data_IF_868839488094
#
_entry.id   IF_868839488094
#
_cell.length_a   1.000
_cell.length_b   1.000
_cell.length_c   1.000
_cell.angle_alpha   90.00
_cell.angle_beta   90.00
_cell.angle_gamma   90.00
#
_symmetry.space_group_name_H-M   'P 1'
#
loop_
_entity.id
_entity.type
_entity.pdbx_description
1 polymer ?
#
# COMPACT_ATOMS: atom_id res chain seq x y z
N UNK A 1 -8.79 -13.40 -11.43
CA UNK A 1 -8.49 -14.19 -12.50
C UNK A 1 -7.78 -13.21 -13.38
N UNK A 2 -7.00 -12.18 -13.11
CA UNK A 2 -6.42 -11.37 -13.57
C UNK A 2 -5.11 -11.21 -12.83
N UNK A 3 -4.88 -11.62 -11.66
CA UNK A 3 -3.84 -10.93 -10.71
C UNK A 3 -3.48 -9.95 -10.26
N UNK A 4 -5.13 -9.09 -10.59
CA UNK A 4 -4.97 -7.89 -9.68
C UNK A 4 -6.07 -7.82 -8.88
N UNK A 5 -5.91 -6.88 -7.87
CA UNK A 5 -6.76 -6.87 -6.24
C UNK A 5 -7.70 -5.87 -6.52
N UNK A 6 -8.68 -5.83 -6.99
CA UNK A 6 -10.04 -4.69 -6.90
C UNK A 6 -9.52 -4.39 -5.64
N UNK A 7 -9.60 -2.48 -5.05
CA UNK A 7 -9.50 -2.56 -4.03
C UNK A 7 -10.79 -2.99 -2.99
N UNK A 8 -12.09 -2.24 -3.84
CA UNK A 8 -13.25 -2.23 -2.90
C UNK A 8 -13.82 -3.84 -2.94
N UNK A 9 -13.66 -4.45 -3.59
CA UNK A 9 -13.83 -6.02 -3.36
C UNK A 9 -12.88 -6.50 -2.42
N UNK A 10 -12.00 -6.14 -1.90
CA UNK A 10 -10.88 -6.22 -1.51
C UNK A 10 -11.36 -5.82 0.16
N UNK A 11 -11.55 -4.29 0.20
CA UNK A 11 -12.25 -3.91 1.47
C UNK A 11 -13.55 -4.98 2.07
N UNK A 12 -14.35 -5.06 1.10
CA UNK A 12 -16.04 -5.46 1.60
C UNK A 12 -15.43 -6.80 2.48
N UNK A 13 -14.39 -7.77 1.64
CA UNK A 13 -13.71 -8.81 2.21
C UNK A 13 -13.23 -8.82 3.21
N UNK A 14 -12.41 -7.66 3.72
CA UNK A 14 -11.87 -7.63 5.35
C UNK A 14 -12.76 -7.02 6.16
N UNK A 15 -14.12 -6.14 5.95
CA UNK A 15 -15.01 -6.28 6.87
C UNK A 15 -15.51 -7.50 6.87
N UNK A 16 -15.81 -8.69 6.49
CA UNK A 16 -16.29 -9.63 6.47
C UNK A 16 -17.95 -9.82 7.36
N UNK A 17 -18.72 -10.63 7.88
CA UNK A 17 -19.76 -10.94 8.19
C UNK A 17 -19.99 -10.10 9.54
N UNK A 18 -20.87 -9.04 10.04
CA UNK A 18 -20.76 -8.13 10.92
C UNK A 18 -19.75 -7.41 11.53
N UNK A 19 -19.51 -7.08 10.27
CA UNK A 19 -18.47 -5.99 10.48
C UNK A 19 -18.77 -4.69 9.52
N UNK A 20 -17.50 -3.98 9.69
CA UNK A 20 -17.92 -2.57 8.49
C UNK A 20 -17.03 -2.09 7.88
N UNK A 21 -17.33 -1.34 6.92
CA UNK A 21 -16.72 -0.25 5.94
C UNK A 21 -17.23 0.75 5.94
N UNK A 22 -16.32 1.39 5.71
CA UNK A 22 -16.62 2.95 5.32
C UNK A 22 -15.47 3.50 4.53
N UNK A 23 -15.94 4.00 3.44
CA UNK A 23 -15.04 4.41 2.38
C UNK A 23 -14.90 6.38 2.85
N UNK A 24 -13.40 6.28 2.84
CA UNK A 24 -12.70 7.75 3.05
C UNK A 24 -12.08 8.07 1.97
N UNK A 25 -12.30 9.95 1.79
CA UNK A 25 -11.85 10.49 1.04
C UNK A 25 -11.18 11.83 1.20
N UNK A 26 -10.08 12.80 0.95
CA UNK A 26 -9.69 13.97 1.42
C UNK A 26 -11.09 15.29 0.92
N UNK A 27 -10.74 15.83 2.27
CA UNK A 27 -12.53 17.09 2.17
C UNK A 27 -11.35 18.41 1.89
N UNK A 28 -11.65 19.65 1.21
CA UNK A 28 -10.92 21.04 1.13
C UNK A 28 -9.73 21.36 1.92
N UNK A 29 -9.93 20.99 3.25
CA UNK A 29 -8.89 21.08 3.96
C UNK A 29 -7.38 19.64 4.19
N UNK A 30 -7.77 18.84 3.32
CA UNK A 30 -6.67 17.51 3.38
C UNK A 30 -7.09 16.47 4.39
N UNK A 31 -8.37 16.63 4.89
CA UNK A 31 -8.39 15.40 5.83
C UNK A 31 -9.39 14.49 5.34
N UNK A 32 -8.96 13.19 5.92
CA UNK A 32 -10.24 12.07 5.32
C UNK A 32 -11.38 11.99 5.99
N UNK A 33 -12.08 12.55 5.17
CA UNK A 33 -13.95 12.16 5.88
C UNK A 33 -14.64 10.78 5.32
N UNK A 34 -15.95 10.44 5.54
CA UNK A 34 -16.53 9.78 5.06
C UNK A 34 -17.10 9.92 3.91
N UNK A 35 -17.24 9.17 2.72
CA UNK A 35 -17.72 9.62 1.79
C UNK A 35 -18.60 8.49 1.21
N UNK A 36 -19.87 9.03 0.82
CA UNK A 36 -20.80 8.00 -0.17
C UNK A 36 -20.51 7.82 -2.14
N UNK A 37 -19.39 7.63 -2.04
CA UNK A 37 -19.26 7.15 -3.34
C UNK A 37 -19.53 5.72 -3.72
N UNK A 38 -20.40 5.43 -4.93
CA UNK A 38 -20.10 4.15 -5.56
C UNK A 38 -18.57 3.64 -6.14
N UNK A 39 -18.54 2.42 -6.04
CA UNK A 39 -16.64 1.94 -6.20
C UNK A 39 -16.74 2.34 -7.41
N UNK A 40 -15.04 2.34 -7.93
CA UNK A 40 -14.56 2.83 -9.05
C UNK A 40 -15.17 4.64 -9.49
N UNK A 41 -15.14 5.48 -8.46
CA UNK A 41 -15.71 6.74 -8.82
C UNK A 41 -14.20 7.33 -8.09
N UNK A 42 -13.55 7.21 -7.45
CA UNK A 42 -12.36 7.78 -6.85
C UNK A 42 -11.23 8.46 -7.70
N UNK A 43 -11.23 9.19 -8.04
CA UNK A 43 -10.32 10.03 -8.55
C UNK A 43 -8.70 9.52 -8.56
N UNK A 44 -8.14 9.38 -7.29
CA UNK A 44 -6.53 8.94 -7.00
C UNK A 44 -6.43 7.62 -7.15
N UNK A 45 -5.36 6.82 -7.70
CA UNK A 45 -4.32 6.11 -7.78
C UNK A 45 -4.68 4.98 -6.39
N UNK A 46 -5.23 5.67 -5.52
CA UNK A 46 -5.02 4.93 -4.13
C UNK A 46 -6.62 5.30 -3.70
N UNK A 47 -6.96 4.27 -2.47
CA UNK A 47 -8.03 4.75 -2.31
C UNK A 47 -7.86 4.48 -0.73
N UNK A 48 -8.76 5.58 0.03
CA UNK A 48 -8.52 4.54 1.85
C UNK A 48 -10.46 4.29 2.31
N UNK A 49 -10.24 3.54 3.55
CA UNK A 49 -11.17 2.75 4.11
C UNK A 49 -11.22 2.52 5.73
N UNK A 50 -11.86 3.11 6.56
CA UNK A 50 -11.96 2.29 7.92
C UNK A 50 -12.83 1.26 7.71
N UNK A 51 -12.03 0.07 8.16
CA UNK A 51 -12.73 -0.99 8.58
C UNK A 51 -12.59 -1.72 9.72
N UNK A 52 -13.61 -2.65 10.22
CA UNK A 52 -13.79 -2.65 11.70
C UNK A 52 -14.44 -4.21 11.46
N UNK A 53 -13.50 -5.46 11.76
CA UNK A 53 -13.56 -6.88 11.06
C UNK A 53 -13.98 -7.63 13.02
N UNK A 54 -14.98 -7.86 13.11
CA UNK A 54 -15.14 -8.83 14.47
C UNK A 54 -14.60 -10.41 13.91
N UNK A 55 -13.60 -10.18 15.21
CA UNK A 55 -13.09 -11.25 15.39
C UNK A 55 -13.45 -12.49 16.59
N UNK A 56 -13.07 -13.74 16.71
CA UNK A 56 -13.32 -14.80 17.90
C UNK A 56 -12.77 -13.84 19.23
N UNK A 57 -11.77 -13.18 19.11
CA UNK A 57 -10.68 -12.84 20.07
C UNK A 57 -11.62 -11.23 20.28
N UNK A 58 -12.24 -10.51 19.31
CA UNK A 58 -12.58 -9.22 19.47
C UNK A 58 -13.84 -9.15 18.72
N UNK A 59 -15.11 -9.75 19.32
CA UNK A 59 -16.39 -9.58 18.95
C UNK A 59 -16.73 -8.55 18.90
N UNK A 60 -16.28 -7.39 19.49
CA UNK A 60 -16.80 -6.17 19.09
C UNK A 60 -15.75 -5.46 17.76
N UNK A 61 -14.94 -5.94 17.31
CA UNK A 61 -14.21 -5.91 16.16
C UNK A 61 -12.67 -5.21 16.37
N UNK A 62 -11.81 -5.28 15.25
CA UNK A 62 -11.15 -5.03 15.51
C UNK A 62 -10.94 -3.42 14.18
N UNK A 63 -10.95 -2.31 14.28
CA UNK A 63 -10.60 -1.05 13.44
C UNK A 63 -9.48 -0.95 13.14
N UNK A 64 -9.42 -0.82 11.92
CA UNK A 64 -8.16 -0.21 11.12
C UNK A 64 -8.32 0.57 9.84
N UNK A 65 -6.94 1.58 9.45
CA UNK A 65 -7.38 2.29 8.05
C UNK A 65 -6.56 0.90 6.93
N UNK A 66 -7.26 1.44 6.21
CA UNK A 66 -7.13 0.54 4.86
C UNK A 66 -6.89 1.24 4.15
N UNK A 67 -4.96 1.05 3.24
CA UNK A 67 -4.90 1.68 1.79
C UNK A 67 -4.96 0.98 1.06
N UNK A 68 -5.43 0.91 -0.22
CA UNK A 68 -5.38 -0.16 -1.20
C UNK A 68 -5.25 0.60 -2.63
N UNK A 69 -3.82 0.40 -3.51
CA UNK A 69 -3.51 0.65 -4.70
C UNK A 69 -4.83 0.59 -5.53
N UNK A 70 -4.89 1.17 -6.53
CA UNK A 70 -6.43 1.06 -7.65
C UNK A 70 -4.98 0.58 -8.84
N UNK A 71 -5.50 -0.51 -9.55
CA UNK A 71 -5.00 -0.76 -10.34
C UNK A 71 -5.51 -0.13 -11.82
N UNK A 72 -7.41 0.09 -11.87
CA UNK A 72 -7.42 0.86 -12.97
C UNK A 72 -7.62 2.37 -12.81
N UNK A 73 -6.82 2.93 -12.09
CA UNK A 73 -6.48 4.07 -12.32
C UNK A 73 -4.37 4.55 -11.88
N UNK A 74 -4.22 4.34 -13.58
CA UNK A 74 -2.90 4.21 -13.51
C UNK A 74 -1.78 3.24 -13.34
N UNK A 75 -2.72 1.99 -13.16
CA UNK A 75 -1.73 0.98 -11.89
C UNK A 75 -1.86 1.03 -10.82
N UNK A 76 -2.03 2.51 -10.16
CA UNK A 76 -1.39 3.16 -8.83
C UNK A 76 -0.04 4.25 -8.59
N UNK A 77 -0.59 4.13 -10.08
CA UNK A 77 0.69 5.69 -10.05
C UNK A 77 0.63 7.14 -9.10
N UNK A 78 1.71 7.03 -8.54
CA UNK A 78 1.59 8.24 -7.44
C UNK A 78 2.28 9.18 -7.57
N UNK A 79 1.38 10.80 -7.28
CA UNK A 79 2.11 11.77 -7.09
C UNK A 79 0.96 12.41 -6.43
N UNK A 80 0.71 13.99 -6.23
CA UNK A 80 0.48 14.27 -5.22
C UNK A 80 -1.22 14.16 -4.36
N UNK A 81 -1.98 13.48 -5.81
CA UNK A 81 -3.67 13.44 -4.44
C UNK A 81 -2.93 12.01 -4.15
N UNK A 82 -2.36 11.05 -4.62
CA UNK A 82 -2.37 9.89 -3.61
C UNK A 82 -1.14 10.39 -2.27
N UNK A 83 -0.52 10.76 -2.14
CA UNK A 83 0.40 11.00 -1.24
C UNK A 83 -0.45 11.64 -0.03
N UNK A 84 -0.99 12.58 -0.82
CA UNK A 84 -2.22 13.65 -0.10
C UNK A 84 -3.20 12.76 0.79
N UNK A 85 -3.01 11.34 0.60
CA UNK A 85 -4.65 10.54 1.05
C UNK A 85 -3.38 9.57 1.62
N UNK A 86 -2.48 8.94 1.39
CA UNK A 86 -1.13 8.01 2.47
C UNK A 86 -1.18 8.97 3.73
N UNK A 87 -0.82 10.40 3.94
CA UNK A 87 -0.69 11.40 4.60
C UNK A 87 -1.61 11.18 5.99
N UNK A 88 -2.81 11.88 5.28
CA UNK A 88 -4.09 11.86 5.70
C UNK A 88 -4.26 10.55 6.38
N UNK A 89 -4.05 9.38 5.83
CA UNK A 89 -4.87 8.33 6.49
C UNK A 89 -3.51 7.54 7.51
N UNK A 90 -2.61 8.04 7.40
CA UNK A 90 -1.56 7.79 8.77
C UNK A 90 -1.90 8.77 9.82
N UNK A 91 -2.16 10.07 9.39
CA UNK A 91 -2.81 10.86 10.63
C UNK A 91 -4.18 10.55 10.97
N UNK A 92 -5.52 9.94 10.43
CA UNK A 92 -6.29 9.07 11.23
C UNK A 92 -6.31 8.06 11.54
N UNK A 93 -5.31 7.30 11.66
CA UNK A 93 -4.68 6.14 12.51
C UNK A 93 -4.16 6.45 13.62
N UNK A 94 -3.76 7.68 13.73
CA UNK A 94 -2.93 8.30 14.73
C UNK A 94 -3.77 8.98 15.51
N UNK A 95 -5.09 9.76 15.04
CA UNK A 95 -5.83 10.16 15.71
C UNK A 95 -6.93 9.49 16.39
N UNK A 96 -6.61 7.98 16.02
CA UNK A 96 -7.52 6.76 16.49
C UNK A 96 -7.05 5.92 17.24
N UNK A 97 -5.55 6.14 17.20
CA UNK A 97 -4.99 4.68 17.82
C UNK A 97 -5.11 3.55 17.47
N UNK A 98 -5.18 3.18 15.96
CA UNK A 98 -5.10 2.28 15.32
C UNK A 98 -4.49 1.79 14.39
N UNK A 99 -3.60 0.86 13.80
CA UNK A 99 -3.37 0.76 12.52
C UNK A 99 -3.71 0.83 11.45
N UNK A 100 -2.71 0.93 10.48
CA UNK A 100 -2.90 1.24 8.89
C UNK A 100 -2.40 -0.40 8.66
N UNK A 101 -3.21 -1.22 7.86
CA UNK A 101 -3.17 -1.91 6.68
C UNK A 101 -3.24 -1.80 5.16
N UNK A 102 -1.74 -1.76 4.54
CA UNK A 102 -1.72 -1.37 3.22
C UNK A 102 -1.29 -2.24 2.24
N UNK A 103 -2.34 -2.28 1.46
CA UNK A 103 -2.32 -3.56 0.21
C UNK A 103 -1.51 -3.05 -0.97
N UNK A 104 -0.35 -2.90 -0.62
CA UNK A 104 0.32 -2.37 -2.11
C UNK A 104 0.17 -2.56 -3.39
N UNK A 105 -0.51 -1.96 -4.51
CA UNK A 105 0.55 -1.95 -5.16
C UNK A 105 0.51 -0.37 -6.47
N UNK A 106 1.88 -0.35 -6.70
CA UNK A 106 2.27 0.57 -7.51
C UNK A 106 3.20 0.49 -9.06
N UNK A 107 2.17 1.20 -9.94
CA UNK A 107 3.45 1.45 -10.86
C UNK A 107 4.76 2.36 -11.11
N UNK A 108 4.93 2.76 -9.70
CA UNK A 108 5.62 4.20 -9.28
C UNK A 108 5.26 5.61 -9.22
N UNK A 109 6.17 5.99 -9.48
CA UNK A 109 5.73 8.17 -9.22
C UNK A 109 5.08 8.35 -11.17
N UNK A 110 4.19 9.05 -11.04
CA UNK A 110 3.08 9.08 -12.40
C UNK A 110 4.45 10.26 -12.82
N UNK A 111 4.78 9.66 -14.39
CA UNK A 111 5.60 10.46 -15.25
C UNK A 111 4.49 11.01 -16.20
N UNK A 112 4.09 12.98 -16.04
CA UNK A 112 3.29 13.46 -17.07
C UNK A 112 4.17 14.79 -17.42
N UNK A 113 2.97 15.39 -18.67
CA UNK A 113 3.45 16.70 -18.77
C UNK A 113 3.29 17.79 -17.83
N UNK A 114 2.05 17.28 -17.02
CA UNK A 114 1.52 18.35 -15.82
C UNK A 114 2.19 17.92 -14.37
N UNK A 115 3.38 16.83 -14.64
CA UNK A 115 4.01 17.05 -13.11
C UNK A 115 5.98 17.26 -13.43
N UNK A 116 5.56 17.40 -12.49
CA UNK A 116 7.78 17.41 -12.90
C UNK A 116 8.19 16.96 -11.58
N UNK A 117 9.94 17.59 -11.29
CA UNK A 117 10.12 16.99 -9.86
C UNK A 117 9.56 17.42 -8.39
N UNK A 118 8.63 17.74 -8.93
CA UNK A 118 7.74 18.32 -7.24
C UNK A 118 7.22 16.22 -6.44
N UNK A 119 6.93 15.94 -7.77
CA UNK A 119 6.43 14.71 -7.50
C UNK A 119 7.25 13.50 -6.34
N UNK A 120 9.18 14.32 -6.16
CA UNK A 120 9.75 13.86 -5.18
C UNK A 120 9.42 14.17 -3.82
N UNK A 121 9.24 15.34 -4.02
CA UNK A 121 8.49 16.25 -2.74
C UNK A 121 7.39 15.42 -2.87
N UNK A 122 6.30 15.45 -2.68
CA UNK A 122 5.12 14.73 -1.98
C UNK A 122 5.39 13.48 -1.98
N UNK A 123 6.01 12.80 -3.05
CA UNK A 123 6.98 11.23 -2.46
C UNK A 123 7.75 11.31 -0.96
N UNK A 124 8.29 12.14 -1.31
CA UNK A 124 9.37 11.99 0.25
C UNK A 124 8.28 12.84 1.45
N UNK A 125 7.65 13.42 1.24
CA UNK A 125 6.50 13.75 2.50
C UNK A 125 6.02 12.76 3.05
N UNK A 126 5.69 11.92 2.30
CA UNK A 126 4.77 10.88 2.31
C UNK A 126 5.86 9.90 3.05
N UNK A 127 6.85 10.04 2.69
CA UNK A 127 7.81 8.88 3.53
C UNK A 127 8.45 9.32 4.87
N UNK A 128 8.48 10.27 4.95
CA UNK A 128 8.74 11.31 6.18
C UNK A 128 7.65 10.55 7.08
N UNK A 129 6.05 10.78 6.60
CA UNK A 129 5.17 10.60 7.73
C UNK A 129 5.32 8.93 8.25
N UNK A 130 5.38 8.43 7.35
CA UNK A 130 5.82 6.64 7.64
C UNK A 130 6.69 6.68 8.73
N UNK A 131 7.76 7.25 8.65
CA UNK A 131 8.81 7.69 9.55
C UNK A 131 8.55 7.67 10.58
N UNK A 132 8.09 8.83 10.81
CA UNK A 132 7.54 9.55 12.02
C UNK A 132 6.48 8.63 12.84
N UNK A 133 5.35 8.62 12.26
CA UNK A 133 4.56 7.35 13.08
C UNK A 133 5.18 6.07 13.48
N UNK A 134 6.05 5.67 12.93
CA UNK A 134 6.48 4.31 13.16
C UNK A 134 7.16 4.13 14.42
N UNK A 135 7.68 5.75 14.20
CA UNK A 135 8.75 5.61 15.49
C UNK A 135 8.33 6.34 16.50
N UNK A 136 7.39 6.88 16.42
CA UNK A 136 6.50 6.75 17.57
C UNK A 136 5.76 5.95 18.25
N UNK A 137 6.06 4.85 17.49
CA UNK A 137 5.29 3.41 17.85
C UNK A 137 3.40 3.00 17.14
N UNK A 138 3.56 3.67 16.47
CA UNK A 138 2.50 3.44 15.24
C UNK A 138 2.67 2.10 14.39
N UNK A 139 1.95 1.29 13.95
CA UNK A 139 1.71 0.23 13.31
C UNK A 139 1.24 0.17 11.78
N UNK A 140 1.88 -0.19 10.73
CA UNK A 140 1.76 -0.16 9.43
C UNK A 140 1.94 -2.09 8.95
N UNK A 141 1.25 -2.60 8.68
CA UNK A 141 1.53 -3.52 8.13
C UNK A 141 0.85 -3.70 6.43
N UNK A 142 2.00 -4.18 5.54
CA UNK A 142 1.91 -4.45 4.74
C UNK A 142 1.62 -5.48 3.71
N UNK A 143 0.76 -5.71 2.84
CA UNK A 143 0.68 -6.50 2.14
C UNK A 143 1.05 -6.38 0.78
N UNK A 144 2.06 -7.09 -0.11
CA UNK A 144 2.04 -6.59 -1.33
C UNK A 144 1.33 -7.08 -2.44
N UNK A 145 0.45 -6.75 -2.93
CA UNK A 145 -0.89 -7.32 -3.49
C UNK A 145 -0.11 -7.41 -5.17
N UNK A 146 0.83 -7.12 -5.71
CA UNK A 146 1.27 -7.54 -6.47
C UNK A 146 2.56 -6.87 -7.09
N UNK A 147 2.69 -6.03 -7.97
CA UNK A 147 3.90 -5.44 -8.55
C UNK A 147 3.78 -3.80 -8.28
N UNK A 148 5.06 -4.10 -7.41
CA UNK A 148 5.38 -2.50 -6.46
C UNK A 148 6.61 -1.91 -7.16
N UNK A 149 6.80 -0.49 -7.79
CA UNK A 149 7.75 -0.23 -8.87
C UNK A 149 7.99 1.50 -7.94
N UNK A 150 9.35 2.00 -7.89
CA UNK A 150 10.07 3.07 -7.44
C UNK A 150 9.59 3.03 -5.81
N UNK A 151 8.80 4.71 -5.58
CA UNK A 151 8.49 4.84 -4.14
C UNK A 151 7.82 3.91 -3.14
N UNK A 152 7.09 3.14 -3.65
CA UNK A 152 5.94 1.95 -3.21
C UNK A 152 6.96 0.91 -2.44
N UNK A 153 8.12 0.06 -3.15
CA UNK A 153 9.11 -0.85 -1.92
C UNK A 153 9.80 -0.15 -1.29
N UNK A 154 10.12 1.43 -1.15
CA UNK A 154 10.68 2.03 -0.35
C UNK A 154 9.69 1.96 0.81
N UNK A 155 8.40 2.64 0.79
CA UNK A 155 7.31 3.06 1.86
C UNK A 155 6.82 1.39 2.78
N UNK A 156 7.01 0.10 1.51
CA UNK A 156 7.28 -0.95 2.24
C UNK A 156 7.86 -1.40 3.56
N UNK A 157 9.50 -0.89 2.83
CA UNK A 157 10.83 -1.30 3.88
C UNK A 157 10.41 -0.54 4.90
N UNK A 158 10.49 1.06 4.91
CA UNK A 158 10.42 2.21 6.11
C UNK A 158 9.21 1.39 7.03
N UNK A 159 8.34 1.10 6.16
CA UNK A 159 7.21 0.51 6.90
C UNK A 159 7.17 -0.31 8.32
N UNK A 160 8.14 -1.50 7.59
CA UNK A 160 7.94 -2.75 8.38
C UNK A 160 9.54 -3.39 8.65
N UNK A 161 10.59 -2.24 8.56
CA UNK A 161 11.77 -2.82 8.86
C UNK A 161 12.06 -2.62 10.83
N UNK A 162 12.17 -4.18 10.58
CA UNK A 162 12.05 -4.70 12.27
C UNK A 162 12.90 -3.98 12.73
N UNK A 163 13.96 -3.20 12.78
CA UNK A 163 14.74 -2.59 14.04
C UNK A 163 13.83 -1.57 14.75
N UNK A 164 12.94 -1.27 13.94
CA UNK A 164 12.02 0.50 14.94
C UNK A 164 10.77 0.24 14.63
N UNK A 165 10.12 -0.91 13.64
CA UNK A 165 8.71 -0.63 13.46
C UNK A 165 8.02 -1.98 14.21
N UNK A 166 6.63 -1.28 13.97
CA UNK A 166 5.73 -2.79 14.80
C UNK A 166 5.13 -4.05 13.41
N UNK A 167 5.60 -2.87 12.47
CA UNK A 167 4.19 -3.66 10.90
C UNK A 167 5.24 -4.91 10.56
N UNK A 168 4.55 -5.33 9.98
CA UNK A 168 4.79 -6.91 9.41
C UNK A 168 4.81 -6.44 7.78
N UNK A 169 5.54 -7.18 6.77
CA UNK A 169 5.06 -7.51 5.23
C UNK A 169 5.22 -8.73 5.13
N UNK A 170 3.59 -8.97 4.18
CA UNK A 170 3.49 -10.21 3.44
C UNK A 170 3.84 -9.80 1.73
N UNK A 171 4.37 -11.13 1.67
CA UNK A 171 4.38 -11.39 0.00
C UNK A 171 3.64 -11.97 -0.28
N UNK A 172 3.30 -12.24 -1.84
CA UNK A 172 2.52 -13.02 -2.44
C UNK A 172 3.49 -13.88 -3.60
N UNK A 173 3.39 -15.10 -4.00
CA UNK A 173 3.94 -15.30 -5.38
C UNK A 173 3.96 -14.70 -6.38
N UNK A 174 2.50 -14.08 -6.83
CA UNK A 174 2.31 -12.99 -8.04
C UNK A 174 3.26 -11.64 -7.39
N UNK A 175 3.42 -11.08 -6.73
CA UNK A 175 3.83 -10.06 -5.85
C UNK A 175 5.85 -9.50 -5.91
N UNK A 176 6.28 -8.33 -6.30
CA UNK A 176 7.48 -8.33 -6.36
C UNK A 176 7.33 -6.66 -6.09
N UNK A 177 8.48 -6.11 -5.14
CA UNK A 177 9.16 -4.87 -4.70
C UNK A 177 10.45 -4.72 -5.95
N UNK A 178 10.32 -3.61 -6.64
CA UNK A 178 11.22 -3.40 -7.68
C UNK A 178 11.60 -1.99 -7.47
N UNK A 179 12.66 -1.37 -7.75
CA UNK A 179 12.97 0.02 -7.60
C UNK A 179 12.63 0.65 -9.53
N UNK A 180 12.93 -0.53 -10.13
CA UNK A 180 13.30 -0.09 -11.58
C UNK A 180 12.90 -1.68 -12.13
N UNK A 181 11.17 -1.66 -12.88
CA UNK A 181 10.83 -2.82 -13.89
C UNK A 181 11.92 -3.75 -14.71
N UNK A 182 11.97 -4.67 -14.91
CA UNK A 182 12.59 -5.61 -15.72
C UNK A 182 13.37 -4.81 -17.10
N UNK A 183 11.98 -4.35 -17.84
CA UNK A 183 11.61 -4.17 -18.99
C UNK A 183 13.22 -2.73 -19.07
N UNK A 184 12.52 -1.93 -18.61
CA UNK A 184 13.79 -0.47 -18.13
C UNK A 184 15.16 -0.98 -17.79
N UNK A 185 15.73 -1.87 -16.94
CA UNK A 185 16.50 -2.78 -16.69
C UNK A 185 17.58 -2.84 -17.86
N UNK A 186 16.74 -3.97 -18.35
CA UNK A 186 17.34 -4.62 -20.04
C UNK A 186 17.41 -3.65 -21.25
N UNK A 187 16.41 -2.30 -21.10
CA UNK A 187 16.88 -1.35 -21.66
C UNK A 187 18.03 -0.67 -21.19
N UNK A 188 18.08 0.01 -19.91
CA UNK A 188 19.49 0.49 -19.77
C UNK A 188 20.64 -0.04 -20.21
N UNK A 189 20.68 -1.35 -20.54
CA UNK A 189 21.74 -2.55 -20.67
C UNK A 189 22.64 -3.02 -19.10
N UNK A 190 21.66 -2.86 -17.77
CA UNK A 190 21.93 -3.38 -16.79
C UNK A 190 21.75 -5.06 -17.01
N UNK A 191 22.05 -5.91 -16.03
CA UNK A 191 22.06 -7.13 -15.79
C UNK A 191 20.80 -7.45 -15.27
N UNK A 192 19.93 -8.24 -15.39
CA UNK A 192 18.55 -8.25 -14.82
C UNK A 192 18.52 -9.61 -14.51
N UNK A 193 17.24 -9.81 -13.69
CA UNK A 193 17.04 -11.61 -13.73
C UNK A 193 15.85 -11.90 -14.91
N UNK A 194 15.40 -13.06 -15.33
CA UNK A 194 14.29 -13.58 -16.23
C UNK A 194 12.89 -12.96 -16.36
N UNK A 195 12.59 -11.93 -14.76
CA UNK A 195 11.33 -11.37 -15.10
C UNK A 195 11.65 -10.20 -13.79
N UNK A 196 10.21 -9.55 -13.28
CA UNK A 196 10.22 -9.41 -11.74
C UNK A 196 10.45 -10.04 -10.99
N UNK A 197 10.04 -11.22 -10.43
CA UNK A 197 10.04 -12.01 -9.31
C UNK A 197 11.27 -12.38 -8.89
N UNK A 198 12.33 -12.30 -10.11
CA UNK A 198 13.85 -12.49 -9.90
C UNK A 198 14.18 -11.33 -9.57
N UNK A 199 13.87 -10.23 -9.33
CA UNK A 199 14.24 -9.09 -9.27
C UNK A 199 14.30 -8.91 -7.72
N UNK A 200 12.69 -8.62 -7.22
CA UNK A 200 12.19 -8.34 -6.19
C UNK A 200 10.74 -9.54 -6.07
N UNK A 201 10.69 -11.06 -6.20
CA UNK A 201 10.23 -11.66 -5.35
C UNK A 201 10.22 -11.91 -4.24
N UNK A 202 9.58 -12.87 -3.27
CA UNK A 202 9.94 -13.39 -2.44
C UNK A 202 11.05 -14.27 -2.24
N UNK A 203 10.63 -15.67 -3.05
CA UNK A 203 11.28 -16.90 -2.93
C UNK A 203 12.72 -16.44 -3.16
N UNK A 204 12.99 -15.87 -4.02
CA UNK A 204 14.67 -15.55 -4.18
C UNK A 204 15.15 -14.38 -3.70
N UNK A 205 14.33 -12.98 -3.46
CA UNK A 205 15.32 -12.32 -2.73
C UNK A 205 14.51 -11.85 -1.72
N UNK A 206 12.98 -11.14 -1.23
CA UNK A 206 12.92 -10.31 -0.17
C UNK A 206 12.37 -11.46 0.71
N UNK A 207 12.31 -12.89 0.88
CA UNK A 207 12.55 -13.81 2.15
C UNK A 207 13.41 -13.72 2.34
N UNK A 208 14.69 -14.10 1.49
CA UNK A 208 16.02 -14.23 2.09
C UNK A 208 16.78 -13.31 2.91
N UNK A 209 16.66 -12.19 2.16
CA UNK A 209 17.21 -10.48 2.83
C UNK A 209 16.24 -10.40 3.95
N UNK A 210 15.39 -10.96 4.46
CA UNK A 210 14.49 -10.98 5.44
C UNK A 210 14.16 -9.97 5.26
N UNK A 211 13.93 -9.04 4.36
CA UNK A 211 12.89 -7.84 4.49
C UNK A 211 11.32 -8.26 4.15
N UNK A 212 10.74 -9.25 3.52
CA UNK A 212 9.48 -9.95 3.44
C UNK A 212 9.85 -10.74 4.43
N UNK A 213 8.73 -10.82 5.90
CA UNK A 213 8.98 -11.62 6.92
C UNK A 213 7.41 -13.16 7.14
N UNK A 214 7.13 -12.54 6.06
CA UNK A 214 5.79 -13.76 5.59
C UNK A 214 5.55 -13.93 3.94
N UNK A 215 5.04 -15.01 4.13
CA UNK A 215 4.77 -15.36 2.20
C UNK A 215 3.40 -16.36 2.81
N UNK A 216 2.60 -16.06 1.90
CA UNK A 216 1.31 -16.57 1.99
C UNK A 216 0.90 -16.87 0.05
N UNK A 217 0.05 -18.09 -0.07
CA UNK A 217 -0.10 -18.78 -1.29
C UNK A 217 -0.98 -18.01 -2.46
N UNK A 218 -1.61 -17.00 -1.70
CA UNK A 218 -2.18 -16.03 -2.48
C UNK A 218 -3.17 -14.99 -1.63
N UNK A 219 -3.64 -13.99 -2.17
CA UNK A 219 -4.18 -12.54 -1.39
C UNK A 219 -4.89 -12.77 -0.45
N UNK A 220 -5.82 -13.62 -0.62
CA UNK A 220 -6.86 -14.26 0.35
C UNK A 220 -6.52 -15.11 1.52
N UNK A 221 -5.26 -15.36 1.65
CA UNK A 221 -4.48 -16.07 2.63
C UNK A 221 -3.66 -15.39 3.62
N UNK A 222 -3.21 -14.01 2.76
CA UNK A 222 -2.86 -12.94 3.21
C UNK A 222 -3.04 -11.98 4.16
#
# INVERSE_FOLDING_TARGET
RRGLVYPYELSEALAGPGGSLVALDLNEEGRLVEVDRAPGRNTAGIIAAKVTTPTALHPEGVTRIILSGDPTKGLGAVAEPECSRIIAAIDLAEEMGVPVEWFTLSSGARISMDSGVENMDWVGAALRRIVEFTQDGGEINVVVAGINVGAQPYWNAEATMLMHTKGILVMTPDSAMVLTGKQSLDFSGGVSAEDNFGIGGYDRVMGPNGQAQYSAPHLAAA
#
